data_IF_569287198844
#
_entry.id   IF_569287198844
#
_cell.length_a   1.000
_cell.length_b   1.000
_cell.length_c   1.000
_cell.angle_alpha   90.00
_cell.angle_beta   90.00
_cell.angle_gamma   90.00
#
_symmetry.space_group_name_H-M   'P 1'
#
loop_
_entity.id
_entity.type
_entity.pdbx_description
1 polymer ?
#
# COMPACT_ATOMS: atom_id res chain seq x y z
N UNK A 1 35.87 25.69 -37.65
CA UNK A 1 34.33 25.34 -36.84
C UNK A 1 34.02 24.02 -37.16
N UNK A 2 34.30 23.00 -36.97
CA UNK A 2 33.42 21.82 -37.17
C UNK A 2 33.64 20.97 -35.86
N UNK A 3 34.45 21.10 -34.70
CA UNK A 3 34.14 21.03 -33.23
C UNK A 3 33.14 20.96 -32.35
N UNK A 4 32.16 22.07 -32.80
CA UNK A 4 30.98 21.89 -32.00
C UNK A 4 29.99 21.67 -32.46
N UNK A 5 29.78 21.43 -33.63
CA UNK A 5 28.25 20.77 -34.37
C UNK A 5 28.82 19.24 -33.89
N UNK A 6 29.77 18.43 -33.59
CA UNK A 6 29.87 17.26 -33.19
C UNK A 6 29.48 16.91 -31.44
N UNK A 7 30.05 17.81 -31.02
CA UNK A 7 29.39 17.93 -29.59
C UNK A 7 28.07 17.93 -29.49
N UNK A 8 27.17 18.50 -30.00
CA UNK A 8 26.02 18.65 -30.08
C UNK A 8 25.13 17.21 -30.54
N UNK A 9 25.82 17.09 -31.83
CA UNK A 9 25.12 15.50 -32.42
C UNK A 9 25.36 14.37 -31.15
N UNK A 10 26.67 14.34 -30.56
CA UNK A 10 26.48 13.26 -29.39
C UNK A 10 25.88 13.40 -28.56
N UNK A 11 25.52 14.63 -27.85
CA UNK A 11 24.26 14.79 -27.34
C UNK A 11 22.72 14.20 -27.49
N UNK A 12 22.74 14.50 -28.60
CA UNK A 12 21.42 14.20 -29.12
C UNK A 12 20.95 12.89 -29.29
N UNK A 13 22.34 11.96 -29.78
CA UNK A 13 22.89 10.67 -29.66
C UNK A 13 22.34 9.96 -28.39
N UNK A 14 23.16 10.39 -27.80
CA UNK A 14 22.93 10.10 -26.11
C UNK A 14 21.66 10.01 -25.88
N UNK A 15 21.13 11.40 -25.94
CA UNK A 15 19.87 10.96 -25.48
C UNK A 15 18.22 10.15 -26.12
N UNK A 16 18.55 10.17 -27.46
CA UNK A 16 17.96 8.93 -28.62
C UNK A 16 18.16 7.53 -27.62
N UNK A 17 19.78 7.68 -27.54
CA UNK A 17 19.93 6.00 -26.44
C UNK A 17 18.89 5.92 -25.35
N UNK A 18 18.75 6.98 -24.72
CA UNK A 18 18.26 7.20 -23.25
C UNK A 18 16.92 7.14 -23.28
N UNK A 19 16.07 7.56 -24.83
CA UNK A 19 14.63 7.56 -24.38
C UNK A 19 14.07 6.18 -24.99
N UNK A 20 15.14 5.30 -26.19
CA UNK A 20 14.69 4.64 -26.78
C UNK A 20 15.19 2.98 -25.56
N UNK A 21 15.97 3.08 -24.06
CA UNK A 21 16.45 2.50 -23.62
C UNK A 21 15.30 2.55 -22.34
N UNK A 22 14.35 3.65 -21.84
CA UNK A 22 13.13 3.61 -21.19
C UNK A 22 11.95 2.71 -21.63
N UNK A 23 12.23 2.63 -22.98
CA UNK A 23 10.90 1.74 -23.38
C UNK A 23 11.40 -0.22 -24.15
N UNK A 24 12.20 0.17 -23.39
CA UNK A 24 12.68 -1.81 -23.68
C UNK A 24 12.05 -2.86 -22.72
N UNK A 25 11.37 -3.58 -23.14
CA UNK A 25 10.30 -4.28 -22.74
C UNK A 25 11.37 -5.53 -21.36
N UNK A 26 12.28 -5.56 -21.80
CA UNK A 26 13.73 -6.18 -20.95
C UNK A 26 13.94 -5.56 -20.42
N UNK A 27 13.60 -4.10 -20.05
CA UNK A 27 14.59 -3.90 -18.69
C UNK A 27 13.00 -3.67 -17.76
N UNK A 28 12.20 -3.90 -18.19
CA UNK A 28 10.57 -4.09 -17.10
C UNK A 28 10.68 -5.50 -16.18
N UNK A 29 11.15 -6.26 -17.33
CA UNK A 29 11.60 -8.21 -16.27
C UNK A 29 12.62 -7.86 -15.57
N UNK A 30 13.24 -6.68 -15.31
CA UNK A 30 14.60 -6.54 -14.37
C UNK A 30 14.38 -6.76 -13.12
N UNK A 31 13.81 -7.85 -12.02
CA UNK A 31 13.45 -7.67 -10.77
C UNK A 31 14.03 -6.45 -9.84
N UNK A 32 14.57 -5.64 -10.44
CA UNK A 32 15.44 -4.61 -9.36
C UNK A 32 14.90 -3.91 -9.05
N UNK A 33 13.24 -3.73 -9.39
CA UNK A 33 12.32 -2.70 -8.97
C UNK A 33 11.28 -3.33 -7.75
N UNK A 34 11.39 -4.63 -7.43
CA UNK A 34 10.66 -5.13 -6.83
C UNK A 34 10.48 -4.44 -5.65
N UNK A 35 9.09 -4.99 -4.86
CA UNK A 35 8.96 -4.35 -3.32
C UNK A 35 9.91 -4.58 -2.54
N UNK A 36 11.05 -4.88 -2.09
CA UNK A 36 11.46 -5.59 -0.88
C UNK A 36 11.28 -5.20 0.37
N UNK A 37 10.86 -3.85 0.82
CA UNK A 37 10.40 -3.30 2.19
C UNK A 37 9.20 -2.82 2.35
N UNK A 38 8.35 -3.26 3.29
CA UNK A 38 7.13 -2.37 3.40
C UNK A 38 7.17 -2.68 5.01
N UNK A 39 7.03 -0.93 5.17
CA UNK A 39 7.13 -0.19 6.13
C UNK A 39 5.62 0.20 6.47
N UNK A 40 4.50 -0.54 7.26
CA UNK A 40 3.17 -0.15 7.97
C UNK A 40 3.68 0.62 9.03
N UNK A 41 2.72 2.05 9.17
CA UNK A 41 2.60 2.37 10.59
C UNK A 41 1.21 2.28 10.72
N UNK A 42 0.98 2.57 11.98
CA UNK A 42 -0.51 2.54 13.02
C UNK A 42 -1.51 1.23 12.94
N UNK A 43 -0.58 0.29 12.74
CA UNK A 43 -1.72 -0.98 13.12
C UNK A 43 -0.55 -1.66 13.90
N UNK A 44 -1.28 -2.67 15.11
CA UNK A 44 -0.44 -3.23 15.92
C UNK A 44 0.26 -4.49 15.34
N UNK A 45 1.23 -5.07 15.65
CA UNK A 45 2.15 -6.49 14.76
C UNK A 45 1.44 -7.09 14.61
N UNK A 46 0.12 -7.99 15.02
CA UNK A 46 -0.52 -9.07 14.43
C UNK A 46 -0.99 -8.41 12.95
N UNK A 47 -1.88 -7.37 13.06
CA UNK A 47 -3.11 -6.81 12.33
C UNK A 47 -2.14 -6.47 11.11
N UNK A 48 -0.53 -6.25 11.50
CA UNK A 48 0.02 -5.75 10.30
C UNK A 48 0.88 -6.93 10.20
N UNK A 49 1.13 -8.33 10.35
CA UNK A 49 1.44 -9.69 10.02
C UNK A 49 0.48 -10.17 8.88
N UNK A 50 -1.43 -9.95 9.60
CA UNK A 50 -2.17 -10.35 8.83
C UNK A 50 -2.19 -9.70 7.47
N UNK A 51 -2.13 -8.30 7.40
CA UNK A 51 -2.01 -7.46 6.26
C UNK A 51 -1.12 -7.80 5.33
N UNK A 52 0.19 -7.95 5.80
CA UNK A 52 1.90 -8.33 4.88
C UNK A 52 1.24 -9.85 4.01
N UNK A 53 0.36 -10.70 5.07
CA UNK A 53 0.34 -12.33 4.88
C UNK A 53 -0.61 -12.30 3.20
N UNK A 54 -1.68 -11.27 3.37
CA UNK A 54 -2.25 -11.49 2.21
C UNK A 54 -2.05 -10.50 1.22
N UNK A 55 -1.18 -10.05 0.86
CA UNK A 55 -0.24 -8.96 -0.27
C UNK A 55 1.02 -9.64 -0.45
N UNK A 56 1.60 -10.65 -1.44
CA UNK A 56 2.73 -10.74 -1.60
C UNK A 56 3.26 -9.58 -2.37
N UNK A 57 3.62 -8.54 -1.57
CA UNK A 57 4.69 -7.28 -2.06
C UNK A 57 5.76 -7.85 -2.87
N UNK A 58 6.64 -9.15 -2.82
CA UNK A 58 7.94 -9.41 -3.80
C UNK A 58 6.84 -9.09 -5.13
N UNK A 59 6.32 -9.74 -5.43
CA UNK A 59 5.49 -9.84 -6.40
C UNK A 59 5.11 -8.81 -7.20
N UNK A 60 5.11 -7.61 -6.87
CA UNK A 60 5.02 -6.52 -7.98
C UNK A 60 6.00 -5.42 -7.39
N UNK A 61 6.11 -4.54 -8.61
CA UNK A 61 7.29 -4.01 -9.10
C UNK A 61 6.48 -2.49 -8.79
N UNK A 62 8.00 -1.71 -7.63
CA UNK A 62 7.06 -0.47 -7.43
C UNK A 62 6.36 0.86 -8.09
N UNK A 63 7.37 0.53 -9.51
CA UNK A 63 6.79 1.82 -10.58
C UNK A 63 5.44 1.02 -11.46
N UNK A 64 5.03 -0.23 -11.27
CA UNK A 64 3.90 -0.89 -12.13
C UNK A 64 2.69 -1.06 -11.10
N UNK A 65 2.83 -1.53 -9.85
CA UNK A 65 1.79 -1.35 -8.44
C UNK A 65 0.88 -0.72 -9.03
N UNK A 66 -0.34 -1.74 -9.12
CA UNK A 66 -1.29 -0.83 -9.45
C UNK A 66 -1.99 -0.60 -8.04
N UNK A 67 -2.13 0.95 -8.08
CA UNK A 67 -3.05 1.45 -6.32
C UNK A 67 -4.13 0.75 -6.21
N UNK A 68 -4.84 0.32 -6.96
CA UNK A 68 -6.13 -0.24 -6.92
C UNK A 68 -6.41 -1.62 -6.02
N UNK A 69 -5.46 -2.49 -6.84
CA UNK A 69 -5.50 -3.91 -5.78
C UNK A 69 -4.75 -3.63 -4.07
N UNK A 70 -4.27 -2.84 -4.30
CA UNK A 70 -3.21 -2.69 -3.07
C UNK A 70 -4.26 -1.82 -1.96
N UNK A 71 -5.14 -1.11 -2.69
CA UNK A 71 -5.96 -0.22 -1.74
C UNK A 71 -7.18 -1.54 -1.71
N UNK A 72 -7.91 -2.20 -2.33
CA UNK A 72 -9.06 -3.06 -2.27
C UNK A 72 -8.27 -3.54 -0.75
N UNK A 73 -7.57 -4.32 -0.95
CA UNK A 73 -7.14 -5.33 0.43
C UNK A 73 -6.84 -4.76 1.52
N UNK A 74 -5.97 -3.73 1.14
CA UNK A 74 -6.30 -2.42 2.52
C UNK A 74 -7.89 -1.91 2.89
N UNK A 75 -8.67 -1.78 2.33
CA UNK A 75 -9.79 -0.92 2.28
C UNK A 75 -10.63 -2.13 2.91
N UNK A 76 -10.26 -3.59 2.88
CA UNK A 76 -11.21 -4.74 3.20
C UNK A 76 -10.60 -4.83 4.59
N UNK A 77 -9.95 -4.28 5.46
CA UNK A 77 -9.29 -4.24 6.92
C UNK A 77 -10.66 -3.89 7.56
N UNK A 78 -11.29 -4.21 8.51
CA UNK A 78 -12.16 -3.49 9.23
C UNK A 78 -11.70 -2.33 10.10
N UNK A 79 -10.31 -2.70 10.09
CA UNK A 79 -9.92 -1.43 11.59
C UNK A 79 -9.62 -0.54 10.61
N UNK A 80 -9.29 -0.42 9.03
CA UNK A 80 -9.02 0.73 8.76
C UNK A 80 -10.08 1.69 8.96
N UNK A 81 -9.65 3.50 8.78
CA UNK A 81 -10.37 4.43 8.85
C UNK A 81 -9.40 5.12 7.61
N UNK A 82 -8.46 5.18 7.80
CA UNK A 82 -7.85 6.06 6.62
C UNK A 82 -6.45 5.45 6.59
N UNK A 83 -6.01 5.28 5.31
CA UNK A 83 -4.54 4.69 4.84
C UNK A 83 -4.34 6.01 4.09
N UNK A 84 -2.48 6.29 3.90
CA UNK A 84 -2.06 7.27 2.78
C UNK A 84 -0.62 6.22 2.68
N UNK A 85 -0.42 5.95 1.00
CA UNK A 85 0.39 5.14 0.57
C UNK A 85 1.46 5.87 -0.02
N UNK A 86 2.87 5.70 0.25
CA UNK A 86 3.91 6.41 -0.36
C UNK A 86 4.78 5.41 -0.67
N UNK A 87 5.48 5.69 -2.16
CA UNK A 87 6.41 4.71 -2.60
C UNK A 87 7.40 5.24 -2.76
N UNK A 88 8.52 4.50 -1.68
CA UNK A 88 9.81 5.39 -1.94
C UNK A 88 10.77 4.17 -2.20
N UNK A 89 11.44 4.90 -3.77
CA UNK A 89 12.05 4.61 -4.44
C UNK A 89 13.57 4.23 -4.03
N UNK A 90 14.04 2.98 -4.41
CA UNK A 90 13.77 2.54 -5.43
C UNK A 90 12.57 0.88 -5.19
N UNK A 91 13.25 0.54 -3.86
CA UNK A 91 11.72 -0.77 -3.52
C UNK A 91 11.55 -0.60 -2.12
N UNK A 92 11.03 0.68 -1.85
CA UNK A 92 10.38 0.20 -0.28
C UNK A 92 8.94 1.22 -0.90
N UNK A 93 7.84 0.55 0.15
CA UNK A 93 6.76 0.99 0.32
C UNK A 93 6.29 1.57 1.70
N UNK A 94 5.74 2.52 2.25
CA UNK A 94 5.33 3.06 2.98
C UNK A 94 3.57 3.25 3.32
N UNK A 95 2.90 2.69 4.03
CA UNK A 95 1.97 2.34 4.55
C UNK A 95 1.41 3.09 5.93
N UNK A 96 0.75 4.30 5.48
CA UNK A 96 0.25 4.55 7.36
C UNK A 96 -1.14 4.94 7.00
N UNK A 97 -1.37 4.01 8.52
CA UNK A 97 -2.78 3.55 8.43
C UNK A 97 -3.63 4.15 10.01
N UNK A 98 -4.59 4.93 10.23
CA UNK A 98 -5.14 5.53 10.56
C UNK A 98 -5.93 4.59 11.05
N UNK A 99 -6.23 4.01 12.58
CA UNK A 99 -7.28 3.00 13.30
C UNK A 99 -8.33 3.63 13.31
N UNK A 100 -9.43 2.90 13.21
CA UNK A 100 -10.97 3.27 13.30
C UNK A 100 -11.39 3.05 14.80
N UNK A 101 -12.19 4.19 15.42
CA UNK A 101 -12.38 4.02 16.10
C UNK A 101 -13.45 3.35 16.77
N UNK A 102 -13.86 2.28 17.78
CA UNK A 102 -14.68 2.00 18.23
C UNK A 102 -15.99 2.84 19.02
N UNK A 103 -17.20 3.06 18.14
CA UNK A 103 -18.57 3.50 18.64
C UNK A 103 -19.41 2.74 19.82
N UNK A 104 -19.57 1.87 19.46
CA UNK A 104 -20.70 1.09 19.99
C UNK A 104 -20.29 -0.76 19.85
N UNK A 105 -20.71 -1.27 20.71
CA UNK A 105 -21.21 -2.64 20.67
C UNK A 105 -22.56 -2.98 19.95
N UNK A 106 -22.43 -4.03 19.36
CA UNK A 106 -23.48 -4.71 18.82
C UNK A 106 -24.18 -5.82 18.98
N UNK A 107 -25.06 -6.41 19.72
CA UNK A 107 -25.62 -8.28 20.08
C UNK A 107 -25.56 -8.36 18.29
N UNK A 108 -25.01 -9.27 17.83
CA UNK A 108 -26.17 -10.04 16.42
C UNK A 108 -25.80 -11.75 16.40
N UNK A 109 -27.01 -12.48 16.85
CA UNK A 109 -26.77 -14.16 16.75
C UNK A 109 -25.89 -14.72 17.67
N UNK A 110 -25.97 -13.81 19.01
CA UNK A 110 -25.30 -14.09 19.71
C UNK A 110 -23.75 -13.82 19.85
N UNK A 111 -23.46 -13.25 19.21
CA UNK A 111 -21.46 -12.96 19.14
C UNK A 111 -22.07 -10.50 18.81
N UNK A 112 -20.77 -10.92 19.79
CA UNK A 112 -20.37 -9.36 20.21
C UNK A 112 -19.54 -8.49 18.83
N UNK A 113 -19.97 -7.53 18.03
CA UNK A 113 -19.41 -7.18 16.97
C UNK A 113 -19.32 -5.49 17.76
N UNK A 114 -18.20 -5.02 17.16
CA UNK A 114 -17.83 -3.51 17.29
C UNK A 114 -17.96 -2.93 15.98
N UNK A 115 -18.80 -1.55 16.03
CA UNK A 115 -19.03 -0.75 15.22
C UNK A 115 -17.87 0.26 15.34
N UNK A 116 -17.30 0.58 14.03
CA UNK A 116 -16.14 0.89 13.83
C UNK A 116 -16.57 2.81 13.53
N UNK A 117 -15.97 3.38 13.37
CA UNK A 117 -16.59 4.71 13.15
C UNK A 117 -16.12 5.25 11.47
N UNK A 118 -15.64 4.28 11.01
CA UNK A 118 -15.51 4.16 9.23
C UNK A 118 -17.17 3.04 8.74
N UNK A 119 -17.82 2.60 9.66
CA UNK A 119 -18.87 1.94 9.62
C UNK A 119 -18.88 0.67 9.34
N UNK A 120 -18.15 -0.23 9.83
CA UNK A 120 -17.68 -1.58 9.42
C UNK A 120 -17.69 -2.14 10.84
N UNK A 121 -17.85 -3.68 10.62
CA UNK A 121 -18.22 -4.28 12.40
C UNK A 121 -17.08 -5.09 12.36
N UNK A 122 -16.62 -5.42 13.17
CA UNK A 122 -15.59 -5.94 14.24
C UNK A 122 -15.47 -6.71 14.65
N UNK A 123 -15.41 -8.26 14.78
CA UNK A 123 -15.11 -9.14 15.35
C UNK A 123 -13.98 -9.69 16.16
N UNK A 124 -13.58 -8.79 17.34
CA UNK A 124 -12.59 -9.06 18.07
C UNK A 124 -12.82 -8.71 19.59
N UNK A 125 -11.87 -9.44 20.19
CA UNK A 125 -12.79 -9.78 21.70
C UNK A 125 -11.56 -7.61 22.45
N UNK A 126 -12.31 -6.77 22.71
CA UNK A 126 -12.65 -5.65 23.13
C UNK A 126 -12.75 -5.46 24.43
N UNK A 127 -13.08 -6.42 25.45
CA UNK A 127 -13.61 -6.49 26.34
C UNK A 127 -13.38 -5.47 27.19
N UNK A 128 -12.14 -5.43 27.18
CA UNK A 128 -11.72 -4.13 27.76
C UNK A 128 -12.38 -2.38 27.96
N UNK A 129 -13.11 -2.24 26.56
CA UNK A 129 -13.42 -0.93 26.07
C UNK A 129 -14.91 -1.03 26.40
N UNK A 130 -15.49 0.20 27.91
CA UNK A 130 -16.49 0.54 28.20
C UNK A 130 -17.62 1.43 26.94
N UNK A 131 -18.08 0.59 25.84
CA UNK A 131 -18.79 1.26 25.21
C UNK A 131 -19.92 0.92 24.91
N UNK A 132 -21.05 1.96 25.02
CA UNK A 132 -22.80 1.97 24.54
C UNK A 132 -23.29 0.51 23.55
N UNK A 133 -24.47 -0.49 23.89
CA UNK A 133 -24.98 -1.35 23.23
C UNK A 133 -25.52 -0.68 22.65
N UNK A 134 -25.43 -1.03 21.32
CA UNK A 134 -26.62 -0.75 20.56
C UNK A 134 -28.00 -2.48 20.39
N UNK A 135 -28.89 -1.95 20.62
CA UNK A 135 -30.22 -3.15 20.10
C UNK A 135 -31.00 -2.33 19.27
N UNK A 136 -30.81 -3.38 17.97
CA UNK A 136 -31.72 -3.62 16.54
C UNK A 136 -32.49 -4.39 16.71
#
# INVERSE_FOLDING_TARGET
MQKRKSKKILKYFFLLLLVGSINNINLNDLKLHNIHNVNIIGLDNEDKRDLLNKVDFNLYNIFSINKDDLIKEIESNALVEKYFILKKYPSSLNINIEKTKFLAKINKNEEIFYLGSNGKFIKNDFSKKQLPFIFG
#
